data_IF_596376212945
#
_entry.id   IF_596376212945
#
_cell.length_a   1.000
_cell.length_b   1.000
_cell.length_c   1.000
_cell.angle_alpha   90.00
_cell.angle_beta   90.00
_cell.angle_gamma   90.00
#
_symmetry.space_group_name_H-M   'P 1'
#
loop_
_entity.id
_entity.type
_entity.pdbx_description
1 polymer ?
#
# COMPACT_ATOMS: atom_id res chain seq x y z
N UNK A 1 -20.93 46.34 -24.00
CA UNK A 1 -21.51 44.77 -23.88
C UNK A 1 -20.81 43.82 -23.38
N UNK A 2 -20.87 43.44 -22.45
CA UNK A 2 -19.61 43.15 -21.56
C UNK A 2 -19.80 41.16 -21.85
N UNK A 3 -18.51 41.12 -22.61
CA UNK A 3 -18.63 39.32 -23.32
C UNK A 3 -18.63 38.52 -21.99
N UNK A 4 -19.38 37.65 -22.07
CA UNK A 4 -19.76 36.13 -21.28
C UNK A 4 -19.43 35.04 -21.68
N UNK A 5 -17.62 35.38 -21.45
CA UNK A 5 -16.70 34.14 -21.22
C UNK A 5 -16.44 33.13 -20.22
N UNK A 6 -17.63 32.69 -19.88
CA UNK A 6 -17.55 31.48 -19.00
C UNK A 6 -16.70 30.43 -19.38
N UNK A 7 -15.55 30.19 -19.18
CA UNK A 7 -14.82 29.18 -19.13
C UNK A 7 -15.57 27.82 -18.56
N UNK A 8 -16.65 27.39 -18.81
CA UNK A 8 -16.87 26.38 -18.31
C UNK A 8 -15.16 25.34 -18.34
N UNK A 9 -14.60 24.72 -16.81
CA UNK A 9 -14.04 23.86 -16.88
C UNK A 9 -14.17 22.46 -18.05
N UNK A 10 -13.50 22.23 -19.06
CA UNK A 10 -14.00 20.92 -19.32
C UNK A 10 -13.59 19.95 -18.38
N UNK A 11 -14.32 18.82 -17.73
CA UNK A 11 -14.14 18.34 -16.68
C UNK A 11 -14.43 17.03 -18.13
N UNK A 12 -12.91 16.63 -18.10
CA UNK A 12 -12.39 15.49 -19.27
C UNK A 12 -12.79 14.27 -18.07
N UNK A 13 -13.55 13.79 -18.61
CA UNK A 13 -13.90 12.40 -17.76
C UNK A 13 -12.93 11.44 -18.42
N UNK A 14 -11.58 11.65 -18.01
CA UNK A 14 -10.46 10.42 -18.35
C UNK A 14 -10.85 9.28 -18.26
N UNK A 15 -11.37 8.25 -18.23
CA UNK A 15 -11.66 7.14 -17.60
C UNK A 15 -10.62 6.06 -17.16
N UNK A 16 -9.75 7.13 -16.46
CA UNK A 16 -8.22 6.49 -15.41
C UNK A 16 -8.11 7.59 -14.40
N UNK A 17 -7.35 7.30 -13.44
CA UNK A 17 -6.98 8.32 -12.25
C UNK A 17 -6.01 9.42 -13.49
N UNK A 18 -5.74 10.50 -13.01
CA UNK A 18 -4.64 11.15 -13.12
C UNK A 18 -3.59 11.00 -12.97
N UNK A 19 -2.19 11.13 -14.00
CA UNK A 19 -1.27 10.74 -13.31
C UNK A 19 -0.48 10.92 -11.87
N UNK A 20 -0.65 11.91 -11.37
CA UNK A 20 -1.19 12.77 -9.79
C UNK A 20 -1.50 11.91 -9.28
N UNK A 21 -2.84 11.53 -9.49
CA UNK A 21 -3.78 10.71 -8.29
C UNK A 21 -3.50 9.29 -8.59
N UNK A 22 -2.81 8.41 -9.50
CA UNK A 22 -1.89 7.22 -9.34
C UNK A 22 -0.81 7.45 -8.94
N UNK A 23 0.19 8.14 -8.87
CA UNK A 23 1.54 8.86 -7.98
C UNK A 23 0.93 9.00 -6.26
N UNK A 24 -0.05 9.89 -5.93
CA UNK A 24 -0.45 9.47 -4.93
C UNK A 24 -0.54 8.51 -4.28
N UNK A 25 -1.59 7.69 -5.16
CA UNK A 25 -1.93 6.01 -4.81
C UNK A 25 -0.80 4.98 -4.33
N UNK A 26 0.28 5.45 -5.36
CA UNK A 26 1.51 4.83 -5.46
C UNK A 26 2.07 5.15 -4.24
N UNK A 27 1.95 6.22 -3.60
CA UNK A 27 2.74 6.82 -2.62
C UNK A 27 1.86 6.23 -0.74
N UNK A 28 0.87 6.18 -1.44
CA UNK A 28 -0.01 5.69 -0.02
C UNK A 28 0.23 4.53 0.51
N UNK A 29 0.47 3.56 -0.79
CA UNK A 29 0.89 1.82 -0.84
C UNK A 29 2.09 1.88 -0.26
N UNK A 30 3.22 2.72 -1.32
CA UNK A 30 4.55 2.25 -0.59
C UNK A 30 4.70 2.52 0.78
N UNK A 31 4.14 3.51 1.60
CA UNK A 31 4.15 3.99 3.03
C UNK A 31 3.46 2.36 4.06
N UNK A 32 2.39 2.43 3.11
CA UNK A 32 2.01 0.92 4.23
C UNK A 32 3.08 -0.34 3.93
N UNK A 33 3.59 -0.29 3.19
CA UNK A 33 4.71 -1.20 2.66
C UNK A 33 5.92 -1.25 3.41
N UNK A 34 6.32 -0.24 3.57
CA UNK A 34 7.31 0.83 4.51
C UNK A 34 7.00 0.65 6.12
N UNK A 35 5.74 0.26 6.49
CA UNK A 35 5.92 0.27 8.12
C UNK A 35 6.42 -1.24 7.88
N UNK A 36 5.53 -1.86 7.31
CA UNK A 36 5.50 -3.22 7.22
C UNK A 36 6.95 -3.98 6.68
N UNK A 37 7.70 -3.37 6.16
CA UNK A 37 9.56 -3.81 6.35
C UNK A 37 10.24 -3.41 7.78
N UNK A 38 9.69 -2.05 8.03
CA UNK A 38 10.39 -1.65 9.56
C UNK A 38 9.95 -2.82 10.46
N UNK A 39 8.63 -3.24 10.51
CA UNK A 39 8.03 -4.39 11.54
C UNK A 39 8.91 -5.43 11.43
N UNK A 40 8.88 -6.14 10.16
CA UNK A 40 9.44 -6.88 10.25
C UNK A 40 11.22 -7.51 10.16
N UNK A 41 12.26 -5.93 9.90
CA UNK A 41 12.99 -5.47 10.80
C UNK A 41 13.30 -5.82 12.04
N UNK A 42 12.20 -4.94 12.89
CA UNK A 42 12.32 -5.34 14.65
C UNK A 42 12.37 -6.80 14.61
N UNK A 43 11.42 -7.44 14.13
CA UNK A 43 10.92 -8.92 14.43
C UNK A 43 12.42 -9.90 14.08
N UNK A 44 12.90 -9.26 13.28
CA UNK A 44 14.15 -10.25 12.77
C UNK A 44 15.28 -10.81 14.03
N UNK A 45 15.27 -8.82 14.40
CA UNK A 45 15.79 -9.67 15.98
C UNK A 45 15.13 -10.37 17.37
N UNK A 46 14.37 -10.81 17.41
CA UNK A 46 13.31 -11.41 18.54
C UNK A 46 13.59 -12.98 17.71
N UNK A 47 13.34 -13.98 18.97
CA UNK A 47 13.33 -15.15 18.92
C UNK A 47 11.81 -15.30 18.80
N UNK A 48 11.27 -15.73 17.47
CA UNK A 48 9.99 -15.91 16.52
C UNK A 48 9.86 -18.00 17.14
N UNK A 49 8.79 -17.85 17.85
CA UNK A 49 7.82 -18.90 17.25
C UNK A 49 7.70 -19.57 15.98
N UNK A 50 6.92 -20.57 15.79
CA UNK A 50 7.05 -21.57 14.39
C UNK A 50 5.68 -20.63 13.66
N UNK A 51 4.85 -20.42 14.40
CA UNK A 51 3.41 -19.46 14.29
C UNK A 51 3.90 -18.24 13.78
N UNK A 52 4.62 -16.94 14.14
CA UNK A 52 5.12 -16.26 14.02
C UNK A 52 6.24 -15.55 12.76
N UNK A 53 6.73 -17.03 12.88
CA UNK A 53 7.49 -17.30 11.19
C UNK A 53 6.93 -17.20 10.21
N UNK A 54 5.63 -18.46 10.08
CA UNK A 54 4.22 -18.42 9.34
C UNK A 54 4.03 -17.05 9.27
N UNK A 55 3.89 -16.34 10.17
CA UNK A 55 3.01 -15.14 9.80
C UNK A 55 4.24 -13.67 9.18
N UNK A 56 5.49 -14.25 9.25
CA UNK A 56 6.54 -13.30 8.50
C UNK A 56 6.94 -14.17 7.19
N UNK A 57 6.33 -15.23 6.81
CA UNK A 57 6.31 -15.45 5.56
C UNK A 57 5.04 -15.12 4.85
N UNK A 58 4.03 -14.85 5.65
CA UNK A 58 2.41 -14.33 5.00
C UNK A 58 3.04 -12.92 4.63
N UNK A 59 2.95 -12.06 5.36
CA UNK A 59 3.60 -10.76 5.62
C UNK A 59 4.49 -10.44 4.29
N UNK A 60 6.02 -11.36 4.04
CA UNK A 60 6.11 -11.46 2.56
C UNK A 60 5.75 -11.11 1.66
N UNK A 61 4.68 -12.26 1.37
CA UNK A 61 4.38 -12.72 0.63
C UNK A 61 3.49 -11.63 0.01
N UNK A 62 2.17 -10.66 0.97
CA UNK A 62 1.25 -9.69 0.59
C UNK A 62 2.02 -8.16 0.50
N UNK A 63 3.24 -8.44 0.99
CA UNK A 63 4.16 -7.16 0.26
C UNK A 63 4.56 -7.69 -1.47
N UNK A 64 5.10 -8.92 -2.09
CA UNK A 64 4.97 -9.12 -2.91
C UNK A 64 3.76 -8.73 -4.09
N UNK A 65 2.69 -9.29 -3.59
CA UNK A 65 1.60 -9.20 -4.19
C UNK A 65 1.14 -7.95 -4.44
N UNK A 66 1.26 -7.56 -3.05
CA UNK A 66 0.79 -5.52 -3.36
C UNK A 66 1.87 -4.92 -4.77
N UNK A 67 3.52 -5.26 -4.66
CA UNK A 67 4.66 -4.72 -5.94
C UNK A 67 3.72 -4.98 -6.96
N UNK A 68 3.70 -6.11 -6.89
CA UNK A 68 2.80 -6.82 -8.67
C UNK A 68 1.68 -6.23 -9.17
N UNK A 69 0.52 -6.01 -7.47
CA UNK A 69 -0.41 -5.07 -8.29
C UNK A 69 -0.35 -3.97 -8.74
N UNK A 70 0.49 -3.15 -8.15
CA UNK A 70 1.28 -1.49 -8.02
C UNK A 70 1.78 -1.56 -9.81
N UNK A 71 2.67 -2.64 -10.19
CA UNK A 71 3.08 -2.57 -11.33
C UNK A 71 2.24 -3.14 -12.75
N UNK A 72 0.93 -3.70 -12.19
CA UNK A 72 -0.06 -4.03 -12.91
C UNK A 72 -1.60 -2.79 -13.14
N UNK A 73 -0.97 -1.82 -12.73
CA UNK A 73 -1.85 -0.43 -12.46
C UNK A 73 -3.05 -0.88 -11.74
N UNK A 74 -2.97 -1.77 -10.93
CA UNK A 74 -4.01 -2.48 -10.08
C UNK A 74 -4.20 -1.28 -8.14
N UNK A 75 -3.79 -0.50 -8.85
CA UNK A 75 -3.68 0.21 -7.17
C UNK A 75 -4.45 0.33 -6.28
N UNK A 76 -6.10 -0.98 -5.97
CA UNK A 76 -6.55 -0.83 -4.79
C UNK A 76 -6.78 -2.31 -4.72
N UNK A 77 -6.35 -3.37 -5.28
CA UNK A 77 -5.64 -4.88 -4.98
C UNK A 77 -4.16 -4.53 -4.06
N UNK A 78 -3.40 -3.21 -4.95
CA UNK A 78 -2.15 -3.01 -4.17
C UNK A 78 -2.26 -2.51 -3.25
N UNK A 79 -3.34 -1.92 -2.31
CA UNK A 79 -3.53 -1.40 -1.43
C UNK A 79 -4.26 -2.25 -0.50
N UNK A 80 -5.19 -3.39 -0.83
CA UNK A 80 -5.60 -4.29 -0.13
C UNK A 80 -4.34 -5.87 -0.12
N UNK A 81 -3.40 -5.23 -0.54
CA UNK A 81 -2.39 -6.28 0.06
C UNK A 81 -1.30 -5.69 0.97
N UNK A 82 -0.94 -4.73 0.93
CA UNK A 82 0.11 -3.38 1.54
C UNK A 82 -1.11 -3.42 2.75
N UNK A 83 -2.02 -3.30 3.19
CA UNK A 83 -2.84 -3.26 4.46
C UNK A 83 -2.63 -4.60 4.98
N UNK A 84 -2.80 -5.88 4.75
CA UNK A 84 -2.67 -7.07 4.97
C UNK A 84 -1.04 -7.48 5.54
N UNK A 85 -0.53 -6.66 5.39
CA UNK A 85 0.93 -6.82 5.03
C UNK A 85 1.30 -6.00 6.80
N UNK A 86 0.71 -4.85 6.84
CA UNK A 86 0.99 -4.28 7.74
C UNK A 86 0.15 -4.57 8.91
N UNK A 87 -1.07 -5.27 8.56
CA UNK A 87 -1.69 -5.97 10.25
C UNK A 87 -0.90 -7.02 10.34
N UNK A 88 -0.51 -7.85 9.72
CA UNK A 88 0.30 -8.80 10.24
C UNK A 88 1.56 -8.64 10.59
N UNK A 89 2.37 -7.16 10.32
CA UNK A 89 3.22 -7.04 10.92
C UNK A 89 2.97 -6.01 11.95
N UNK A 90 2.39 -5.44 11.99
CA UNK A 90 1.80 -5.09 13.27
C UNK A 90 1.91 -5.63 14.72
N UNK A 91 1.09 -7.38 14.20
CA UNK A 91 0.79 -8.46 15.40
C UNK A 91 2.24 -8.72 15.83
N UNK A 92 3.19 -8.85 14.71
CA UNK A 92 4.52 -9.52 14.90
C UNK A 92 4.94 -8.20 15.37
N UNK A 93 5.22 -7.24 15.57
CA UNK A 93 5.92 -5.86 16.72
C UNK A 93 5.51 -6.17 17.96
N UNK A 94 4.37 -6.65 18.38
CA UNK A 94 3.70 -7.09 19.68
C UNK A 94 4.29 -7.86 20.76
N UNK A 95 5.20 -7.69 21.51
CA UNK A 95 5.36 -8.71 22.31
C UNK A 95 4.14 -9.73 22.71
N UNK A 96 4.34 -10.86 22.93
CA UNK A 96 3.71 -12.15 23.34
C UNK A 96 3.46 -11.35 24.76
N UNK A 97 2.16 -11.53 25.08
CA UNK A 97 1.63 -11.43 26.59
C UNK A 97 1.74 -12.56 27.08
#
# INVERSE_FOLDING_TARGET
MRQGGSKEPSIQLAGGPSAEQAAKQRNAINQLLGVSDQNLKRAADMQLSAAQQDTVSQTRQFMEQSKAAMAAGDFERARTFAWKAQLLSEDLAKPEK
#
